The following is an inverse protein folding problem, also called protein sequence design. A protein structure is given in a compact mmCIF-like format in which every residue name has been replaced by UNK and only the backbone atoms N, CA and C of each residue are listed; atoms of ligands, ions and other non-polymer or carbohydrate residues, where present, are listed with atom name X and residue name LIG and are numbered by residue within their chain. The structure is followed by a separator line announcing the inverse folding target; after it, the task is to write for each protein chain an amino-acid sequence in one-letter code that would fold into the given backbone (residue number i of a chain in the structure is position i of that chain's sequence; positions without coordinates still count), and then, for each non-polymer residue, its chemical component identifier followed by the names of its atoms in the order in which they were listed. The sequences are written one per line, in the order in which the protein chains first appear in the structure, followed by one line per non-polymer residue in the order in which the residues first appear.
data_IF_140282902118
#
_entry.id   IF_140282902118
#
_cell.length_a   1.000
_cell.length_b   1.000
_cell.length_c   1.000
_cell.angle_alpha   90.00
_cell.angle_beta   90.00
_cell.angle_gamma   90.00
#
_symmetry.space_group_name_H-M   'P 1'
#
loop_
_entity.id
_entity.type
_entity.pdbx_description
1 polymer ?
#
# COMPACT_ATOMS: atom_id res chain seq x y z
N UNK A 1 -15.73 -17.18 35.19
CA UNK A 1 -15.02 -16.25 35.09
C UNK A 1 -14.17 -15.97 33.80
N UNK A 2 -14.19 -15.64 32.78
CA UNK A 2 -13.40 -15.37 31.72
C UNK A 2 -11.90 -14.42 31.20
N UNK A 3 -11.13 -15.34 31.39
CA UNK A 3 -10.07 -14.64 30.90
C UNK A 3 -9.59 -14.55 29.00
N UNK A 4 -9.63 -13.57 28.48
CA UNK A 4 -8.67 -13.17 27.53
C UNK A 4 -7.74 -12.44 27.45
N UNK A 5 -6.38 -13.47 26.67
CA UNK A 5 -5.08 -13.43 26.83
C UNK A 5 -4.93 -12.50 25.13
N UNK A 6 -4.63 -10.98 24.95
CA UNK A 6 -3.94 -10.94 23.88
C UNK A 6 -2.41 -10.84 23.83
N UNK A 7 -1.94 -10.81 22.79
CA UNK A 7 -0.83 -11.06 22.69
C UNK A 7 0.00 -9.99 20.99
N UNK A 8 0.72 -9.27 21.16
CA UNK A 8 1.14 -8.33 20.37
C UNK A 8 2.65 -8.62 20.23
N UNK A 9 2.72 -8.94 19.04
CA UNK A 9 4.69 -8.86 18.38
C UNK A 9 4.75 -7.79 17.48
N UNK A 10 5.73 -7.47 18.17
CA UNK A 10 6.28 -6.20 17.57
C UNK A 10 7.64 -6.74 16.77
N UNK A 11 7.38 -6.85 15.89
CA UNK A 11 9.19 -7.84 15.06
C UNK A 11 10.47 -6.74 14.74
N UNK A 12 10.30 -5.24 14.76
CA UNK A 12 10.72 -4.24 14.40
C UNK A 12 11.06 -3.52 15.73
N UNK A 13 12.50 -2.79 16.08
CA UNK A 13 12.59 -1.68 16.71
C UNK A 13 12.33 -0.26 15.88
N UNK A 14 11.91 0.91 16.79
CA UNK A 14 12.29 1.92 16.30
C UNK A 14 13.23 2.39 15.04
N UNK A 15 14.45 2.18 15.82
CA UNK A 15 15.59 2.07 15.53
C UNK A 15 15.82 1.10 13.85
N UNK A 16 15.68 0.43 14.01
CA UNK A 16 15.32 -0.90 12.75
C UNK A 16 14.30 -0.17 11.74
N UNK A 17 13.11 0.34 11.85
CA UNK A 17 12.22 1.03 11.27
C UNK A 17 12.68 1.99 10.34
N UNK A 18 13.49 3.37 11.60
CA UNK A 18 14.00 4.09 10.54
C UNK A 18 15.62 3.57 9.93
N UNK A 19 15.95 2.50 10.21
CA UNK A 19 17.21 2.35 9.03
C UNK A 19 16.14 1.86 7.83
N UNK A 20 14.83 1.20 8.06
CA UNK A 20 14.79 0.54 6.74
C UNK A 20 13.94 1.66 5.80
N UNK A 21 13.72 3.07 6.60
CA UNK A 21 13.02 4.43 5.97
C UNK A 21 14.27 4.71 5.28
N UNK A 22 15.89 5.15 5.88
CA UNK A 22 16.60 5.71 5.28
C UNK A 22 16.93 5.07 4.07
N UNK A 23 17.01 3.65 4.20
CA UNK A 23 17.32 3.02 3.29
C UNK A 23 16.92 2.84 1.98
N UNK A 24 15.36 2.98 2.66
CA UNK A 24 14.34 3.40 1.26
C UNK A 24 14.14 4.49 0.51
N UNK A 25 14.93 5.74 1.58
CA UNK A 25 14.69 7.30 0.95
C UNK A 25 16.17 6.82 0.24
N UNK A 26 17.27 6.18 0.06
CA UNK A 26 18.64 6.53 -0.36
C UNK A 26 18.18 5.48 -1.79
N UNK A 27 17.56 4.56 -1.96
CA UNK A 27 16.98 4.13 -3.13
C UNK A 27 16.22 5.01 -4.17
N UNK A 28 15.11 5.75 -3.18
CA UNK A 28 14.41 6.48 -3.75
C UNK A 28 15.16 8.01 -4.73
N UNK A 29 15.90 8.17 -4.07
CA UNK A 29 17.03 9.10 -4.54
C UNK A 29 17.67 9.09 -5.81
N UNK A 30 17.78 7.63 -5.82
CA UNK A 30 19.00 7.27 -6.62
C UNK A 30 18.45 6.54 -7.96
N UNK A 31 17.68 5.65 -7.66
CA UNK A 31 16.95 4.48 -8.79
C UNK A 31 15.91 5.27 -9.37
N UNK A 32 16.15 5.25 -10.71
CA UNK A 32 14.66 6.12 -11.36
C UNK A 32 13.65 4.80 -11.87
N UNK A 33 12.64 5.50 -11.79
CA UNK A 33 11.76 4.38 -11.81
C UNK A 33 11.11 4.10 -12.99
N UNK A 34 10.95 3.20 -13.43
CA UNK A 34 10.40 2.35 -15.18
C UNK A 34 9.09 2.34 -14.86
N UNK A 35 8.38 3.89 -15.36
CA UNK A 35 6.87 3.27 -15.53
C UNK A 35 6.28 3.31 -17.55
N UNK A 36 5.46 2.72 -16.85
CA UNK A 36 4.18 2.43 -18.81
C UNK A 36 3.16 3.23 -18.39
N UNK A 37 3.30 4.73 -19.11
CA UNK A 37 2.11 5.55 -19.04
C UNK A 37 1.92 6.25 -20.38
N UNK A 38 0.90 6.80 -20.35
CA UNK A 38 0.61 8.26 -21.43
C UNK A 38 1.82 9.14 -21.48
N UNK A 39 1.50 10.03 -22.45
CA UNK A 39 2.52 11.16 -22.56
C UNK A 39 1.78 12.06 -21.53
N UNK A 40 0.37 11.81 -21.22
CA UNK A 40 -0.17 13.11 -20.87
C UNK A 40 0.18 12.83 -18.95
N UNK A 41 0.03 11.39 -18.69
CA UNK A 41 0.59 11.23 -17.50
C UNK A 41 1.93 11.94 -16.78
N UNK A 42 3.38 11.52 -18.12
CA UNK A 42 4.30 11.81 -18.03
C UNK A 42 4.55 13.57 -18.35
N UNK A 43 3.97 14.32 -18.91
CA UNK A 43 3.14 15.95 -18.32
C UNK A 43 3.30 16.23 -17.19
N UNK A 44 2.22 15.15 -16.83
CA UNK A 44 2.16 15.22 -14.78
C UNK A 44 2.94 15.49 -14.41
N UNK A 45 3.80 14.57 -14.12
CA UNK A 45 5.21 14.42 -13.63
C UNK A 45 6.03 15.31 -13.65
N UNK A 46 6.58 15.70 -14.94
CA UNK A 46 7.63 16.80 -15.40
C UNK A 46 7.05 18.55 -14.54
N UNK A 47 5.68 18.67 -14.81
CA UNK A 47 5.07 19.57 -14.22
C UNK A 47 5.03 19.54 -12.52
N UNK A 48 4.79 18.80 -11.68
CA UNK A 48 5.31 18.13 -10.75
C UNK A 48 6.30 18.56 -10.12
N UNK A 49 7.61 18.59 -11.36
CA UNK A 49 8.99 18.78 -10.84
C UNK A 49 9.62 16.96 -10.95
N UNK A 50 9.18 16.12 -11.61
CA UNK A 50 10.14 14.65 -11.67
C UNK A 50 10.59 15.34 -13.27
N UNK A 51 11.90 14.19 -12.86
CA UNK A 51 12.82 14.62 -14.22
C UNK A 51 12.33 13.36 -15.01
N UNK A 52 11.89 12.96 -16.33
CA UNK A 52 11.51 12.18 -16.93
C UNK A 52 12.65 11.80 -18.50
N UNK A 53 12.92 10.64 -18.52
CA UNK A 53 13.66 10.13 -19.26
C UNK A 53 13.16 9.28 -20.04
N UNK A 54 12.18 9.00 -21.79
CA UNK A 54 11.63 8.04 -21.88
C UNK A 54 10.21 7.71 -20.73
N UNK A 55 10.63 6.26 -20.48
CA UNK A 55 9.48 5.38 -19.14
C UNK A 55 10.60 5.59 -18.14
N UNK A 56 11.99 5.82 -17.79
CA UNK A 56 12.40 6.47 -16.54
C UNK A 56 12.42 8.06 -16.22
N UNK A 57 11.69 7.79 -14.47
CA UNK A 57 10.97 9.26 -13.89
C UNK A 57 12.13 8.97 -13.07
N UNK A 58 12.86 10.06 -12.31
CA UNK A 58 13.53 10.16 -11.17
C UNK A 58 12.91 11.39 -10.52
N UNK A 59 13.10 11.37 -9.32
CA UNK A 59 12.58 12.34 -8.06
C UNK A 59 13.42 13.10 -7.68
N UNK A 60 14.06 14.02 -7.82
CA UNK A 60 14.72 15.11 -7.28
C UNK A 60 14.01 15.79 -5.83
N UNK A 61 15.50 15.90 -5.05
CA UNK A 61 14.93 16.52 -3.67
C UNK A 61 13.72 16.91 -3.41
N UNK A 62 13.62 18.08 -4.16
CA UNK A 62 12.53 19.16 -4.17
C UNK A 62 11.26 18.47 -3.58
N UNK A 63 10.95 17.12 -4.66
CA UNK A 63 10.22 16.85 -5.40
C UNK A 63 9.58 15.56 -3.74
N UNK A 64 11.10 14.83 -3.39
CA UNK A 64 10.76 14.21 -2.33
C UNK A 64 10.53 14.80 -0.78
N UNK A 65 10.77 15.96 -1.23
CA UNK A 65 10.71 16.83 0.49
C UNK A 65 9.20 17.42 0.17
N UNK A 66 8.66 17.36 -0.90
CA UNK A 66 7.19 18.28 -1.36
C UNK A 66 6.57 16.97 -0.79
N UNK A 67 6.46 15.82 -0.86
CA UNK A 67 5.65 14.39 -0.58
C UNK A 67 6.05 14.18 0.49
N UNK A 68 6.92 13.90 1.38
CA UNK A 68 7.34 13.60 2.60
C UNK A 68 6.35 14.57 3.63
N UNK A 69 6.61 16.09 2.85
CA UNK A 69 5.92 17.21 4.16
C UNK A 69 4.32 16.89 3.87
N UNK A 70 4.19 16.82 2.70
CA UNK A 70 2.45 16.24 2.37
C UNK A 70 1.86 14.87 3.30
N UNK A 71 2.89 14.09 3.55
CA UNK A 71 2.79 12.86 4.28
C UNK A 71 2.49 13.31 5.76
N UNK A 72 3.96 14.06 6.86
CA UNK A 72 3.82 14.37 7.72
C UNK A 72 3.01 15.42 8.16
N UNK A 73 2.16 15.72 7.29
CA UNK A 73 1.04 17.08 7.32
C UNK A 73 -0.61 16.29 7.32
N UNK A 74 -0.72 14.52 6.74
CA UNK A 74 -1.74 13.94 6.49
C UNK A 74 -1.19 12.95 7.88
N UNK A 75 -0.20 12.48 8.19
CA UNK A 75 -0.27 11.93 9.90
C UNK A 75 -0.29 13.14 10.53
N UNK A 76 -0.37 13.86 10.78
CA UNK A 76 -0.45 15.03 12.27
C UNK A 76 -1.53 15.27 12.17
N UNK A 77 -2.76 15.40 10.62
CA UNK A 77 -3.97 15.65 11.11
C UNK A 77 -4.84 14.35 10.99
N UNK A 78 -4.71 13.18 11.05
CA UNK A 78 -4.59 11.52 11.21
C UNK A 78 -5.06 11.70 12.87
N UNK A 79 -3.67 12.11 13.75
CA UNK A 79 -3.61 12.19 14.46
C UNK A 79 -4.15 13.10 15.77
N UNK A 80 -4.25 14.19 15.32
CA UNK A 80 -5.39 15.23 15.75
C UNK A 80 -6.85 14.41 15.81
N UNK A 81 -7.34 14.16 14.62
CA UNK A 81 -8.35 13.79 14.68
C UNK A 81 -8.67 12.38 15.27
N UNK A 82 -7.81 11.20 15.61
CA UNK A 82 -7.96 10.26 16.16
C UNK A 82 -7.56 10.42 17.32
N UNK A 83 -7.08 11.62 18.15
CA UNK A 83 -6.30 11.92 19.57
C UNK A 83 -7.08 10.88 20.90
N UNK A 84 -8.65 10.67 20.69
CA UNK A 84 -9.18 10.42 21.63
C UNK A 84 -9.87 9.43 21.50
N UNK A 85 -9.68 8.53 19.79
CA UNK A 85 -10.50 7.25 19.46
C UNK A 85 -9.48 6.38 20.22
N UNK A 86 -10.09 5.05 20.11
CA UNK A 86 -9.02 4.27 20.44
C UNK A 86 -8.15 3.82 19.73
N UNK A 87 -6.52 3.16 19.96
CA UNK A 87 -5.40 3.40 19.00
C UNK A 87 -6.37 2.44 17.41
N UNK A 88 -6.58 2.39 16.80
CA UNK A 88 -6.35 1.64 15.49
C UNK A 88 -5.34 0.69 15.29
N UNK A 89 -3.99 1.11 16.08
CA UNK A 89 -2.97 -0.53 16.36
C UNK A 89 -2.54 -0.41 17.02
N UNK A 90 -1.91 -1.85 18.31
CA UNK A 90 -2.23 -2.74 17.52
C UNK A 90 -4.10 -3.00 18.19
N UNK A 91 -4.78 -2.08 18.73
CA UNK A 91 -6.17 -2.68 18.57
C UNK A 91 -7.45 -2.16 18.21
N UNK A 92 -6.79 -2.24 16.71
CA UNK A 92 -7.82 -2.00 15.33
C UNK A 92 -8.21 -3.31 15.03
N UNK A 93 -9.95 -3.45 14.16
CA UNK A 93 -10.51 -4.45 13.65
C UNK A 93 -9.76 -4.82 13.07
N UNK A 94 -9.28 -6.03 12.73
CA UNK A 94 -8.71 -7.02 11.24
C UNK A 94 -10.05 -7.07 10.49
N UNK A 95 -10.08 -6.16 9.46
CA UNK A 95 -10.87 -6.54 8.12
C UNK A 95 -10.11 -7.52 7.20
N UNK A 96 -11.39 -8.75 6.77
CA UNK A 96 -10.98 -9.13 5.53
C UNK A 96 -11.68 -8.63 4.43
N UNK A 97 -10.81 -9.10 3.22
CA UNK A 97 -11.31 -8.60 1.85
C UNK A 97 -10.68 -9.66 1.11
N UNK A 98 -11.59 -10.39 -0.25
CA UNK A 98 -10.92 -11.03 -0.75
C UNK A 98 -10.55 -10.30 -1.92
N UNK A 99 -9.59 -10.65 -2.52
CA UNK A 99 -9.02 -10.23 -4.00
C UNK A 99 -9.46 -11.23 -5.28
N UNK A 100 -10.15 -10.07 -6.02
CA UNK A 100 -10.59 -11.18 -7.24
C UNK A 100 -9.33 -11.12 -8.66
N UNK A 101 -8.55 -11.62 -8.40
CA UNK A 101 -7.43 -11.68 -9.42
C UNK A 101 -6.82 -13.10 -9.85
N UNK A 102 -7.59 -13.65 -9.35
CA UNK A 102 -7.65 -15.33 -9.75
C UNK A 102 -8.14 -16.03 -11.05
N UNK A 103 -7.67 -16.10 -12.42
CA UNK A 103 -7.70 -16.49 -13.65
C UNK A 103 -8.07 -18.27 -13.50
N UNK A 104 -8.13 -18.74 -12.87
CA UNK A 104 -8.42 -19.93 -12.27
C UNK A 104 -9.50 -20.27 -11.16
N UNK A 105 -10.92 -20.54 -11.59
CA UNK A 105 -11.36 -21.32 -10.27
C UNK A 105 -11.20 -22.81 -10.06
N UNK A 106 -11.08 -23.18 -8.77
CA UNK A 106 -11.20 -24.06 -8.35
C UNK A 106 -12.34 -25.01 -8.42
N UNK A 107 -12.87 -25.98 -9.74
CA UNK A 107 -14.54 -26.45 -9.21
C UNK A 107 -14.33 -27.55 -7.80
N UNK A 108 -15.22 -26.83 -7.43
CA UNK A 108 -15.85 -27.45 -5.80
C UNK A 108 -16.33 -29.25 -6.13
N UNK A 109 -16.93 -29.68 -7.14
CA UNK A 109 -17.51 -31.10 -7.42
C UNK A 109 -15.93 -31.95 -7.76
N UNK A 110 -15.43 -31.48 -8.97
CA UNK A 110 -14.50 -32.02 -9.46
C UNK A 110 -12.95 -31.79 -9.22
N UNK A 111 -12.69 -30.79 -8.00
CA UNK A 111 -11.63 -30.75 -7.72
C UNK A 111 -10.18 -30.19 -8.60
N UNK A 112 -11.13 -29.69 -9.83
CA UNK A 112 -9.82 -29.29 -11.19
C UNK A 112 -10.22 -27.95 -11.14
N UNK A 113 -9.03 -27.10 -11.51
CA UNK A 113 -8.44 -26.12 -12.23
C UNK A 113 -9.27 -25.71 -13.25
N UNK A 114 -10.20 -24.85 -13.26
CA UNK A 114 -10.96 -24.10 -14.72
C UNK A 114 -10.99 -22.38 -15.23
N UNK A 115 -10.45 -22.16 -16.45
CA UNK A 115 -11.22 -20.64 -16.22
C UNK A 115 -12.10 -20.18 -15.08
N UNK A 116 -11.50 -18.64 -14.75
CA UNK A 116 -12.44 -18.04 -14.09
C UNK A 116 -13.74 -17.68 -14.75
N UNK A 117 -14.83 -17.74 -14.31
CA UNK A 117 -16.08 -16.81 -15.13
C UNK A 117 -17.14 -15.69 -14.37
N UNK A 118 -17.60 -14.80 -14.97
CA UNK A 118 -18.58 -13.58 -14.30
C UNK A 118 -19.03 -14.57 -12.98
N UNK A 119 -19.60 -15.57 -13.23
CA UNK A 119 -20.67 -16.66 -12.28
C UNK A 119 -19.86 -16.94 -11.50
N UNK A 120 -18.25 -16.92 -11.19
CA UNK A 120 -17.71 -17.32 -10.19
C UNK A 120 -17.12 -16.04 -9.61
N UNK A 121 -17.02 -14.92 -9.95
CA UNK A 121 -17.14 -13.03 -9.48
C UNK A 121 -18.30 -13.04 -8.82
N UNK A 122 -19.30 -13.59 -9.15
CA UNK A 122 -20.49 -13.10 -8.66
C UNK A 122 -20.93 -13.85 -7.50
N UNK A 123 -20.54 -14.85 -7.83
CA UNK A 123 -21.09 -15.95 -6.51
C UNK A 123 -19.88 -15.70 -5.12
N UNK A 124 -18.70 -15.14 -5.56
CA UNK A 124 -17.39 -14.62 -4.92
C UNK A 124 -18.41 -13.59 -3.84
N UNK A 125 -18.64 -12.63 -4.55
CA UNK A 125 -19.23 -11.34 -4.26
C UNK A 125 -20.37 -11.50 -2.65
N UNK A 126 -21.10 -12.86 -2.87
CA UNK A 126 -21.91 -13.11 -1.82
C UNK A 126 -21.41 -13.62 -0.65
N UNK A 127 -20.27 -13.71 -0.80
CA UNK A 127 -19.16 -14.57 0.41
C UNK A 127 -18.34 -13.89 1.21
N UNK A 128 -18.22 -12.54 0.87
CA UNK A 128 -17.37 -11.35 1.48
C UNK A 128 -18.24 -10.75 2.04
#
# INVERSE_FOLDING_TARGET
MRFRMRMDVEFLSEAELEKVFQAALRIWRQVPFRIQGTDEFFDYLRKFGCEVDGELVRFPAPVIEKVLARVRAQKQRWLAATANAKPSWPGGDISMYTHGQALLACDMETNKLRPATEADLAQWCHVV
#
